data_IF_371972377328
#
_entry.id   IF_371972377328
#
_cell.length_a   1.000
_cell.length_b   1.000
_cell.length_c   1.000
_cell.angle_alpha   90.00
_cell.angle_beta   90.00
_cell.angle_gamma   90.00
#
_symmetry.space_group_name_H-M   'P 1'
#
loop_
_entity.id
_entity.type
_entity.pdbx_description
1 polymer ?
#
# COMPACT_ATOMS: atom_id res chain seq x y z
N UNK A 1 -18.31 -8.02 -0.55
CA UNK A 1 -17.18 -6.97 -0.85
C UNK A 1 -16.08 -8.52 -1.71
N UNK A 2 -15.61 -7.18 -2.12
CA UNK A 2 -14.99 -7.81 -3.76
C UNK A 2 -13.62 -8.49 -3.22
N UNK A 3 -13.17 -8.47 -2.14
CA UNK A 3 -11.62 -9.12 -1.28
C UNK A 3 -10.67 -8.39 -2.25
N UNK A 4 -10.79 -7.25 -3.03
CA UNK A 4 -9.73 -6.41 -3.54
C UNK A 4 -8.43 -6.05 -2.57
N UNK A 5 -9.17 -5.66 -1.29
CA UNK A 5 -8.37 -5.00 -0.50
C UNK A 5 -8.12 -6.09 0.84
N UNK A 6 -6.93 -6.45 0.92
CA UNK A 6 -6.68 -7.25 1.97
C UNK A 6 -5.19 -7.33 2.76
N UNK A 7 -5.15 -7.85 3.84
CA UNK A 7 -3.90 -7.79 4.70
C UNK A 7 -3.59 -9.31 4.20
N UNK A 8 -1.80 -9.22 3.63
CA UNK A 8 -1.33 -10.46 3.89
C UNK A 8 -0.39 -11.20 5.02
N UNK A 9 -1.09 -12.25 5.23
CA UNK A 9 -0.78 -12.84 6.21
C UNK A 9 0.78 -13.17 7.07
N UNK A 10 1.45 -13.00 5.90
CA UNK A 10 3.10 -13.23 5.95
C UNK A 10 4.24 -12.18 5.83
N UNK A 11 3.84 -11.28 5.56
CA UNK A 11 4.21 -9.86 5.84
C UNK A 11 3.13 -8.62 6.57
N UNK A 12 2.42 -8.83 6.77
CA UNK A 12 1.22 -7.81 7.27
C UNK A 12 0.99 -6.77 6.91
N UNK A 13 1.36 -6.66 5.41
CA UNK A 13 0.60 -5.57 4.47
C UNK A 13 -0.33 -5.54 4.08
N UNK A 14 -1.21 -4.56 3.74
CA UNK A 14 -2.17 -3.94 3.28
C UNK A 14 -2.29 -4.63 1.21
N UNK A 15 -2.44 -5.36 1.40
CA UNK A 15 -2.22 -5.33 -0.62
C UNK A 15 -3.71 -4.94 -1.29
N UNK A 16 -3.94 -4.84 -2.24
CA UNK A 16 -4.81 -4.59 -3.44
C UNK A 16 -4.79 -5.14 -4.77
N UNK A 17 -5.63 -5.66 -4.86
CA UNK A 17 -5.79 -6.61 -5.81
C UNK A 17 -6.47 -5.45 -7.14
N UNK A 18 -6.36 -5.29 -8.17
CA UNK A 18 -6.45 -4.12 -9.40
C UNK A 18 -7.78 -5.52 -10.63
N UNK A 19 -7.23 -6.80 -9.70
CA UNK A 19 -8.27 -7.50 -10.84
C UNK A 19 -10.00 -7.78 -10.16
N UNK A 20 -9.44 -7.45 -9.16
CA UNK A 20 -10.85 -7.32 -7.85
C UNK A 20 -11.57 -6.54 -7.89
N UNK A 21 -10.95 -5.33 -8.04
CA UNK A 21 -11.55 -3.92 -8.10
C UNK A 21 -12.35 -3.06 -8.72
N UNK A 22 -13.96 -3.41 -7.78
CA UNK A 22 -15.00 -3.14 -8.63
C UNK A 22 -15.21 -1.32 -8.71
N UNK A 23 -14.45 -0.52 -7.97
CA UNK A 23 -14.19 0.75 -8.33
C UNK A 23 -15.42 1.26 -7.17
N UNK A 24 -15.70 0.66 -6.53
CA UNK A 24 -16.92 1.03 -5.08
C UNK A 24 -16.44 2.33 -4.79
N UNK A 25 -15.32 2.37 -4.11
CA UNK A 25 -14.67 3.37 -2.99
C UNK A 25 -15.22 3.26 -1.89
N UNK A 26 -16.00 1.79 -1.04
CA UNK A 26 -15.91 1.20 0.03
C UNK A 26 -14.58 1.27 0.75
N UNK A 27 -13.66 0.63 0.31
CA UNK A 27 -12.02 1.49 1.12
C UNK A 27 -11.72 2.65 1.11
N UNK A 28 -11.88 4.13 0.36
CA UNK A 28 -11.86 4.87 0.64
C UNK A 28 -12.43 5.55 1.41
N UNK A 29 -14.54 5.17 1.65
CA UNK A 29 -15.00 5.35 2.87
C UNK A 29 -14.51 4.66 4.40
N UNK A 30 -14.07 3.79 4.38
CA UNK A 30 -13.65 2.83 5.13
C UNK A 30 -12.47 3.22 5.89
N UNK A 31 -11.53 3.91 5.20
CA UNK A 31 -10.24 5.00 5.96
C UNK A 31 -9.93 5.61 6.88
N UNK A 32 -10.17 5.61 8.01
CA UNK A 32 -10.04 7.03 8.51
C UNK A 32 -8.76 7.60 9.06
N UNK A 33 -7.41 7.40 8.08
CA UNK A 33 -6.93 8.39 7.77
C UNK A 33 -6.51 8.92 6.58
N UNK A 34 -7.68 9.13 5.71
CA UNK A 34 -8.07 9.22 4.33
C UNK A 34 -6.88 9.21 3.07
N UNK A 35 -5.85 8.34 3.28
CA UNK A 35 -4.63 8.10 2.50
C UNK A 35 -5.10 7.34 1.34
N UNK A 36 -6.17 6.65 0.98
CA UNK A 36 -6.32 6.49 -0.43
C UNK A 36 -7.10 6.94 -1.04
N UNK A 37 -6.89 7.30 -2.73
CA UNK A 37 -7.69 7.67 -3.29
C UNK A 37 -7.65 7.25 -5.15
N UNK A 38 -8.52 7.51 -5.55
CA UNK A 38 -8.64 7.18 -6.80
C UNK A 38 -7.35 7.93 -7.33
N UNK A 39 -7.10 6.90 -8.30
CA UNK A 39 -6.16 7.64 -9.62
C UNK A 39 -7.45 8.72 -10.54
N UNK A 40 -6.64 9.66 -10.48
CA UNK A 40 -7.33 10.91 -11.06
C UNK A 40 -7.95 11.13 -12.60
N UNK A 41 -7.34 10.07 -13.47
CA UNK A 41 -7.69 10.09 -15.18
C UNK A 41 -8.93 9.09 -14.99
N UNK A 42 -8.56 8.14 -15.02
CA UNK A 42 -10.18 7.07 -15.25
C UNK A 42 -11.43 6.98 -13.73
N UNK A 43 -10.56 7.14 -12.80
CA UNK A 43 -11.33 6.49 -11.57
C UNK A 43 -11.66 5.33 -11.29
N UNK A 44 -10.75 4.45 -11.75
CA UNK A 44 -11.28 3.18 -11.77
C UNK A 44 -10.02 2.17 -10.70
N UNK A 45 -9.14 3.04 -10.69
CA UNK A 45 -7.97 2.32 -9.75
C UNK A 45 -8.17 3.24 -8.43
N UNK A 46 -7.34 2.28 -7.00
CA UNK A 46 -7.33 3.18 -5.96
C UNK A 46 -5.93 2.81 -5.80
N UNK A 47 -5.27 4.25 -5.59
CA UNK A 47 -3.86 4.61 -4.92
C UNK A 47 -3.87 3.94 -3.60
N UNK A 48 -3.26 3.65 -3.16
CA UNK A 48 -2.44 3.21 -1.74
C UNK A 48 -0.94 3.43 -2.27
N UNK A 49 -0.60 3.38 -0.93
CA UNK A 49 1.18 3.06 -0.06
C UNK A 49 0.86 1.56 -0.76
N UNK A 50 2.30 0.49 -1.43
CA UNK A 50 2.04 -0.54 -1.45
C UNK A 50 3.67 -0.89 -1.15
N UNK A 51 4.03 -0.48 0.33
CA UNK A 51 5.29 -0.99 0.97
C UNK A 51 6.37 -0.58 -0.14
N UNK A 52 6.41 -0.28 -1.54
CA UNK A 52 7.81 -0.37 -2.60
C UNK A 52 7.83 -2.29 -2.72
N UNK A 53 6.90 -2.75 -2.29
CA UNK A 53 7.66 -4.50 -2.47
C UNK A 53 7.69 -4.42 -3.95
N UNK A 54 7.80 -3.97 -4.94
CA UNK A 54 8.55 -3.97 -6.04
C UNK A 54 9.82 -3.94 -5.95
N UNK A 55 10.47 -3.19 -5.59
CA UNK A 55 12.00 -2.95 -4.69
C UNK A 55 12.17 -3.76 -3.76
N UNK A 56 11.95 -4.71 -3.09
CA UNK A 56 12.33 -5.71 -2.77
C UNK A 56 12.53 -6.74 -3.86
N UNK A 57 11.96 -7.32 -4.41
CA UNK A 57 12.10 -8.23 -5.63
C UNK A 57 12.86 -8.01 -6.49
N UNK A 58 13.35 -6.72 -6.28
CA UNK A 58 14.65 -6.40 -7.59
C UNK A 58 16.27 -5.92 -6.63
N UNK A 59 16.02 -5.81 -5.59
CA UNK A 59 17.15 -6.48 -4.92
C UNK A 59 17.20 -5.14 -4.12
N UNK A 60 16.69 -3.70 -4.42
CA UNK A 60 16.90 -2.63 -4.39
C UNK A 60 16.00 -2.21 -2.55
N UNK A 61 17.35 -1.21 -1.77
CA UNK A 61 16.15 -0.81 -0.40
C UNK A 61 15.00 -0.71 -0.58
N UNK A 62 13.99 -1.27 0.09
CA UNK A 62 13.17 -0.78 0.46
C UNK A 62 12.61 -0.33 1.69
N UNK A 63 11.76 0.41 2.24
CA UNK A 63 11.09 1.00 1.34
C UNK A 63 11.62 2.26 0.84
N UNK A 64 11.16 3.20 0.13
CA UNK A 64 12.35 4.18 -0.65
C UNK A 64 12.05 5.31 -0.03
N UNK A 65 11.09 6.09 0.69
CA UNK A 65 10.46 6.99 1.86
C UNK A 65 11.84 6.46 3.11
N UNK A 66 12.21 5.50 3.42
CA UNK A 66 12.97 4.89 4.31
C UNK A 66 14.68 5.43 3.88
N UNK A 67 14.81 4.81 2.75
CA UNK A 67 16.19 4.98 1.91
C UNK A 67 16.08 5.93 1.53
N UNK A 68 15.60 7.16 1.48
CA UNK A 68 15.60 8.47 0.99
C UNK A 68 16.18 9.25 1.66
N UNK A 69 15.45 9.07 2.89
CA UNK A 69 15.31 9.71 3.90
C UNK A 69 17.11 10.51 4.56
N UNK A 70 17.44 11.80 4.12
CA UNK A 70 18.89 12.21 4.49
C UNK A 70 18.74 12.61 5.92
N UNK A 71 17.94 12.61 6.77
CA UNK A 71 18.28 12.58 8.03
C UNK A 71 18.23 11.36 9.16
N UNK A 72 17.97 10.41 8.24
CA UNK A 72 17.63 9.15 8.80
C UNK A 72 16.91 9.09 10.02
N UNK A 73 15.82 10.05 9.81
CA UNK A 73 14.45 10.36 10.65
C UNK A 73 13.55 9.20 10.56
N UNK A 74 13.57 8.09 9.57
CA UNK A 74 12.64 7.43 9.28
C UNK A 74 13.12 6.00 9.35
N UNK A 75 12.76 4.90 9.98
CA UNK A 75 13.30 3.36 10.10
C UNK A 75 11.93 2.33 9.97
N UNK A 76 12.01 1.17 9.74
CA UNK A 76 11.49 0.32 9.54
C UNK A 76 11.96 -0.49 10.09
N UNK A 77 11.13 -1.14 11.18
CA UNK A 77 11.45 -2.66 11.82
C UNK A 77 10.41 -3.66 11.63
N UNK A 78 10.29 -4.87 11.99
CA UNK A 78 9.40 -5.86 12.17
C UNK A 78 9.29 -6.08 14.05
N UNK A 79 7.93 -6.02 13.78
CA UNK A 79 7.34 -6.35 15.20
C UNK A 79 6.56 -7.64 15.34
N UNK A 80 7.07 -7.74 16.00
CA UNK A 80 6.34 -9.15 16.92
C UNK A 80 5.30 -9.27 17.45
N UNK A 81 4.60 -9.72 16.87
CA UNK A 81 2.57 -9.49 17.33
C UNK A 81 2.68 -10.17 18.62
#
# INVERSE_FOLDING_TARGET
>A
MTGAMHKNPENGFVEYDREKCASCYMCVMACPYGVLKSDRIEHKEIMKCDMCVHRSSDGSPAPMCVEICPMKAITMEEVEA
#
